data_IF_418835194035
#
_entry.id   IF_418835194035
#
_cell.length_a   1.000
_cell.length_b   1.000
_cell.length_c   1.000
_cell.angle_alpha   90.00
_cell.angle_beta   90.00
_cell.angle_gamma   90.00
#
_symmetry.space_group_name_H-M   'P 1'
#
loop_
_entity.id
_entity.type
_entity.pdbx_description
1 polymer ?
#
# COMPACT_ATOMS: atom_id res chain seq x y z
N UNK A 1 9.04 -1.01 14.17
CA UNK A 1 8.11 -1.49 12.76
C UNK A 1 6.60 -0.72 12.62
N UNK A 2 5.50 -0.80 12.98
CA UNK A 2 4.39 0.20 12.87
C UNK A 2 4.32 1.22 11.92
N UNK A 3 5.68 2.59 12.98
CA UNK A 3 5.95 3.59 12.36
C UNK A 3 6.12 3.66 11.21
N UNK A 4 7.36 2.80 10.46
CA UNK A 4 8.05 2.53 9.32
C UNK A 4 6.99 2.11 8.40
N UNK A 5 6.25 0.95 8.49
CA UNK A 5 5.15 0.73 7.84
C UNK A 5 4.52 1.87 7.23
N UNK A 6 3.69 2.90 8.64
CA UNK A 6 2.73 3.93 8.01
C UNK A 6 3.46 4.85 7.03
N UNK A 7 4.97 5.64 7.64
CA UNK A 7 5.78 6.18 7.08
C UNK A 7 5.99 5.71 5.37
N UNK A 8 6.46 4.34 5.13
CA UNK A 8 6.70 4.36 3.83
C UNK A 8 5.23 3.93 3.00
N UNK A 9 3.93 3.52 3.68
CA UNK A 9 2.64 3.89 3.24
C UNK A 9 2.53 5.33 2.60
N UNK A 10 2.25 6.11 3.07
CA UNK A 10 2.19 7.32 2.92
C UNK A 10 3.11 8.10 1.94
N UNK A 11 4.46 7.56 2.22
CA UNK A 11 4.87 8.54 1.16
C UNK A 11 4.96 7.54 -0.27
N UNK A 12 4.90 6.28 -0.26
CA UNK A 12 4.43 5.27 -1.49
C UNK A 12 3.08 5.92 -2.24
N UNK A 13 2.14 6.33 -1.18
CA UNK A 13 0.39 6.77 -1.27
C UNK A 13 0.51 8.07 -2.11
N UNK A 14 1.35 9.18 -1.43
CA UNK A 14 1.43 10.47 -1.57
C UNK A 14 2.43 10.77 -3.52
N UNK A 15 3.69 10.01 -3.55
CA UNK A 15 4.41 10.00 -4.50
C UNK A 15 3.21 9.21 -6.19
N UNK A 16 2.16 8.16 -5.39
CA UNK A 16 1.32 7.48 -6.40
C UNK A 16 0.39 8.69 -6.84
N UNK A 17 0.20 9.27 -6.13
CA UNK A 17 -1.49 10.64 -6.27
C UNK A 17 -0.64 11.75 -6.95
N UNK A 18 0.44 11.95 -6.83
CA UNK A 18 1.17 12.93 -7.57
C UNK A 18 1.50 12.22 -9.41
N UNK A 19 1.76 11.16 -8.95
CA UNK A 19 2.09 10.55 -10.53
C UNK A 19 0.82 10.64 -11.65
N UNK A 20 -0.50 10.22 -10.51
CA UNK A 20 -2.17 9.98 -11.03
C UNK A 20 -2.56 11.18 -11.29
N UNK A 21 -2.06 12.07 -10.45
CA UNK A 21 -2.67 13.80 -11.02
C UNK A 21 -1.88 14.40 -11.96
N UNK A 22 -0.55 13.68 -12.77
CA UNK A 22 0.03 14.11 -13.92
C UNK A 22 1.35 14.80 -13.66
N UNK A 23 1.38 15.26 -12.79
CA UNK A 23 2.11 16.30 -11.70
C UNK A 23 3.84 15.48 -11.74
N UNK A 24 4.11 13.72 -11.72
CA UNK A 24 5.31 13.84 -11.77
C UNK A 24 5.44 12.09 -12.83
N UNK A 25 4.76 12.51 -13.49
CA UNK A 25 3.76 10.99 -14.70
C UNK A 25 5.18 11.00 -15.35
N UNK A 26 6.24 12.16 -16.11
CA UNK A 26 7.01 12.11 -16.83
C UNK A 26 8.65 11.84 -16.27
N UNK A 27 8.63 11.42 -14.66
CA UNK A 27 10.13 11.27 -14.18
C UNK A 27 10.20 9.83 -13.98
N UNK A 28 11.05 9.22 -14.64
CA UNK A 28 11.59 7.84 -14.62
C UNK A 28 11.99 7.14 -13.23
N UNK A 29 12.89 8.28 -12.54
CA UNK A 29 13.75 8.16 -11.63
C UNK A 29 12.79 7.94 -10.48
N UNK A 30 11.47 8.31 -10.19
CA UNK A 30 10.46 8.93 -9.69
C UNK A 30 9.63 7.53 -9.55
N UNK A 31 9.13 7.40 -10.87
CA UNK A 31 8.52 5.89 -11.46
C UNK A 31 9.10 4.63 -10.35
N UNK A 32 10.72 4.82 -10.68
CA UNK A 32 11.32 3.54 -10.09
C UNK A 32 11.42 4.01 -8.36
N UNK A 33 11.33 5.04 -7.62
CA UNK A 33 11.28 5.27 -6.42
C UNK A 33 9.93 4.70 -5.48
N UNK A 34 9.29 4.80 -6.48
CA UNK A 34 7.73 3.98 -6.18
C UNK A 34 7.54 3.57 -6.41
N UNK A 35 7.53 2.52 -7.31
CA UNK A 35 7.85 0.74 -7.48
C UNK A 35 8.45 0.49 -5.70
N UNK A 36 9.89 0.80 -5.96
CA UNK A 36 10.70 0.30 -5.11
C UNK A 36 10.25 0.91 -3.47
N UNK A 37 9.61 2.07 -2.83
CA UNK A 37 8.76 1.82 -2.06
C UNK A 37 7.83 1.25 -1.58
N UNK A 38 6.90 0.81 -2.94
CA UNK A 38 5.51 0.01 -2.83
C UNK A 38 6.06 -1.35 -2.46
N UNK A 39 7.01 -2.08 -2.94
CA UNK A 39 7.68 -2.98 -2.44
C UNK A 39 8.28 -2.93 -0.76
N UNK A 40 8.36 -2.63 -0.52
CA UNK A 40 9.09 -1.81 0.76
C UNK A 40 7.82 -2.24 1.10
N UNK A 41 6.43 -1.13 1.23
CA UNK A 41 5.38 -1.42 1.73
C UNK A 41 5.06 -3.06 1.55
N UNK A 42 4.94 -3.60 0.85
CA UNK A 42 4.26 -4.52 0.84
C UNK A 42 5.33 -6.05 1.63
N UNK A 43 6.45 -6.29 1.44
CA UNK A 43 7.28 -6.62 2.88
C UNK A 43 7.12 -6.12 4.03
N UNK A 44 7.13 -4.70 4.51
CA UNK A 44 6.89 -4.43 5.77
C UNK A 44 5.43 -4.91 6.06
N UNK A 45 4.14 -4.58 5.17
CA UNK A 45 2.88 -5.50 5.55
C UNK A 45 3.26 -6.82 5.97
N UNK A 46 3.89 -7.73 5.17
CA UNK A 46 3.75 -9.18 5.52
C UNK A 46 4.39 -9.07 6.64
N UNK A 47 5.57 -8.86 7.45
CA UNK A 47 6.00 -9.01 8.77
C UNK A 47 5.69 -8.08 9.66
N UNK A 48 5.23 -6.93 9.69
CA UNK A 48 4.45 -6.21 10.92
C UNK A 48 3.01 -6.17 11.13
N UNK A 49 2.21 -6.31 10.13
CA UNK A 49 0.82 -6.47 10.06
C UNK A 49 0.46 -8.03 11.31
N UNK A 50 0.27 -8.01 12.31
CA UNK A 50 -0.19 -9.36 13.67
C UNK A 50 -0.87 -10.54 12.87
N UNK A 51 -0.43 -11.61 13.20
CA UNK A 51 -1.14 -13.12 12.87
C UNK A 51 -2.52 -13.47 13.80
N UNK A 52 -1.93 -12.86 14.63
CA UNK A 52 -3.24 -13.91 16.24
C UNK A 52 -4.11 -13.74 15.46
N UNK A 53 -5.42 -14.18 16.64
CA UNK A 53 -6.65 -14.10 16.56
C UNK A 53 -6.92 -12.89 16.76
N UNK A 54 -8.40 -12.41 17.46
CA UNK A 54 -9.10 -11.83 17.55
C UNK A 54 -10.23 -11.15 16.83
N UNK A 55 -10.83 -9.97 17.06
CA UNK A 55 -11.95 -9.50 15.82
C UNK A 55 -11.70 -8.35 14.49
N UNK A 56 -10.48 -8.26 14.42
CA UNK A 56 -10.09 -7.83 12.79
C UNK A 56 -9.09 -9.08 12.49
N UNK A 57 -9.06 -10.42 12.61
CA UNK A 57 -8.24 -11.40 11.97
C UNK A 57 -8.40 -11.04 10.45
N UNK A 58 -9.41 -10.72 10.45
CA UNK A 58 -9.75 -10.65 8.60
C UNK A 58 -9.23 -9.43 8.01
N UNK A 59 -9.33 -8.76 8.43
CA UNK A 59 -8.74 -7.67 7.85
C UNK A 59 -7.12 -7.62 7.99
N UNK A 60 -6.63 -7.81 9.38
CA UNK A 60 -5.15 -7.90 9.41
C UNK A 60 -4.54 -8.66 8.41
N UNK A 61 -5.21 -10.06 8.08
CA UNK A 61 -5.40 -10.94 6.82
C UNK A 61 -4.99 -10.60 5.38
N UNK A 62 -5.84 -9.16 4.95
CA UNK A 62 -6.25 -8.55 4.04
C UNK A 62 -4.87 -7.99 3.76
N UNK A 63 -4.89 -7.17 4.87
CA UNK A 63 -4.01 -5.46 5.11
C UNK A 63 -2.60 -6.28 4.74
N UNK A 64 -2.47 -7.40 5.02
CA UNK A 64 -1.16 -8.02 5.08
C UNK A 64 -0.46 -8.70 3.57
N UNK A 65 -1.40 -8.83 2.58
CA UNK A 65 -1.51 -9.57 1.30
C UNK A 65 -2.18 -7.92 0.16
N UNK A 66 -3.10 -7.16 0.37
CA UNK A 66 -2.99 -6.17 -0.11
C UNK A 66 -2.03 -5.28 -0.65
N UNK A 67 -1.44 -4.67 0.12
CA UNK A 67 -0.06 -4.30 -0.51
C UNK A 67 0.90 -5.14 -1.88
N UNK A 68 1.24 -5.94 -1.27
CA UNK A 68 1.59 -7.19 -2.31
C UNK A 68 1.09 -6.99 -3.45
N UNK A 69 -0.26 -7.42 -3.40
CA UNK A 69 -1.50 -7.27 -4.78
C UNK A 69 -1.38 -6.27 -5.53
N UNK A 70 -1.55 -4.95 -4.58
CA UNK A 70 -1.18 -3.79 -5.68
C UNK A 70 0.01 -3.44 -6.16
N UNK A 71 1.49 -3.88 -5.49
CA UNK A 71 2.80 -3.99 -6.62
C UNK A 71 2.85 -4.98 -7.68
N UNK A 72 2.12 -6.27 -7.63
CA UNK A 72 1.73 -6.53 -8.73
C UNK A 72 1.05 -6.01 -9.73
N UNK A 73 -0.43 -4.91 -9.49
CA UNK A 73 -0.82 -4.37 -10.58
C UNK A 73 0.46 -3.59 -10.64
N UNK A 74 0.91 -2.56 -9.87
CA UNK A 74 2.16 -1.81 -10.04
C UNK A 74 2.87 -2.29 -11.46
N UNK A 75 3.41 -3.60 -10.84
CA UNK A 75 4.62 -4.07 -11.96
C UNK A 75 3.86 -4.10 -13.20
N UNK A 76 3.36 -4.67 -13.53
CA UNK A 76 1.86 -4.34 -14.82
C UNK A 76 2.34 -3.35 -15.79
N UNK A 77 1.74 -2.28 -14.72
CA UNK A 77 1.80 -0.92 -15.33
C UNK A 77 3.52 -0.54 -15.83
N UNK A 78 4.08 -0.42 -14.63
CA UNK A 78 5.57 -0.32 -14.81
C UNK A 78 6.74 -1.15 -16.37
N UNK A 79 5.89 -1.66 -16.54
CA UNK A 79 6.63 -2.69 -17.62
C UNK A 79 5.67 -2.67 -19.42
N UNK A 80 4.30 -1.80 -18.95
CA UNK A 80 3.74 -0.92 -19.79
C UNK A 80 3.17 -2.13 -20.73
N UNK A 81 2.64 -3.25 -19.67
CA UNK A 81 1.68 -4.64 -20.45
C UNK A 81 0.59 -4.40 -19.90
N UNK A 82 -0.07 -3.13 -19.22
CA UNK A 82 -1.45 -2.57 -18.95
C UNK A 82 -2.75 -1.68 -19.83
N UNK A 83 -3.22 -1.95 -19.97
CA UNK A 83 -4.55 -0.74 -20.39
C UNK A 83 -4.62 0.10 -19.50
N UNK A 84 -4.69 1.53 -19.81
CA UNK A 84 -5.27 2.58 -18.89
C UNK A 84 -6.09 2.39 -17.40
N UNK A 85 -6.84 1.82 -17.76
CA UNK A 85 -8.18 0.95 -17.10
C UNK A 85 -7.42 0.33 -15.53
N UNK A 86 -6.19 -0.29 -15.85
CA UNK A 86 -5.59 -0.79 -14.79
C UNK A 86 -5.11 0.19 -13.50
N UNK A 87 -4.64 1.69 -14.19
CA UNK A 87 -3.90 2.63 -13.71
C UNK A 87 -4.91 2.70 -12.50
N UNK A 88 -6.42 3.13 -13.30
CA UNK A 88 -7.52 3.93 -11.95
C UNK A 88 -7.16 2.12 -11.31
N UNK A 89 -7.51 1.58 -11.33
CA UNK A 89 -7.57 -0.11 -10.74
C UNK A 89 -6.59 -0.21 -9.87
N UNK A 90 -5.22 0.53 -10.40
CA UNK A 90 -4.39 0.22 -8.86
C UNK A 90 -4.52 1.70 -8.03
N UNK A 91 -4.66 2.56 -8.52
CA UNK A 91 -4.94 4.05 -7.99
C UNK A 91 -5.85 3.42 -6.42
N UNK A 92 -6.99 2.95 -7.11
CA UNK A 92 -7.91 2.49 -6.16
C UNK A 92 -7.67 1.59 -4.90
N UNK A 93 -6.70 0.58 -5.44
CA UNK A 93 -5.81 -0.20 -4.70
C UNK A 93 -5.25 0.62 -3.69
N UNK A 94 -4.33 1.07 -4.26
CA UNK A 94 -3.87 2.10 -3.19
C UNK A 94 -4.29 2.84 -2.15
N UNK A 95 -5.28 3.73 -2.41
CA UNK A 95 -6.31 4.11 -1.20
C UNK A 95 -6.81 2.71 -0.21
N UNK A 96 -7.00 1.77 -1.11
CA UNK A 96 -7.70 0.82 -0.13
C UNK A 96 -6.56 0.14 0.55
N UNK A 97 -5.49 0.16 0.33
CA UNK A 97 -4.00 -0.15 0.97
C UNK A 97 -3.98 0.39 2.02
N UNK A 98 -4.21 1.69 2.19
CA UNK A 98 -3.83 2.77 3.21
C UNK A 98 -5.02 2.63 4.06
N UNK A 99 -6.56 2.45 3.82
CA UNK A 99 -7.09 1.87 5.09
C UNK A 99 -7.22 1.16 5.45
N UNK A 100 -6.95 -0.40 5.01
CA UNK A 100 -6.50 -1.54 5.30
C UNK A 100 -5.65 -1.61 6.43
N UNK A 101 -4.29 -0.77 6.07
CA UNK A 101 -3.11 -0.85 6.90
C UNK A 101 -3.57 0.39 8.34
N UNK A 102 -4.25 1.38 7.84
CA UNK A 102 -4.84 2.13 9.35
C UNK A 102 -5.72 0.87 10.27
N UNK A 103 -6.19 0.66 9.62
CA UNK A 103 -7.78 -0.15 10.27
C UNK A 103 -7.18 -1.66 11.02
N UNK A 104 -5.78 -2.08 10.58
CA UNK A 104 -5.47 -3.50 10.88
C UNK A 104 -4.42 -2.59 11.93
N UNK A 105 -3.60 -1.57 11.80
CA UNK A 105 -2.67 -1.08 12.68
C UNK A 105 -3.28 -0.27 13.57
N UNK A 106 -4.40 0.51 13.78
CA UNK A 106 -5.59 0.92 14.82
C UNK A 106 -5.20 0.52 16.02
N UNK A 107 -4.92 0.90 17.23
CA UNK A 107 -4.93 0.74 18.56
C UNK A 107 -6.32 0.12 19.27
N UNK A 108 -5.98 -1.40 20.10
CA UNK A 108 -6.96 -1.23 20.46
C UNK A 108 -7.16 -0.28 21.14
N UNK A 109 -8.84 0.13 21.05
CA UNK A 109 -9.40 0.99 22.17
C UNK A 109 -9.12 0.34 23.62
N UNK A 110 -8.05 1.60 24.55
CA UNK A 110 -8.20 0.58 26.02
C UNK A 110 -9.75 0.45 26.01
N UNK A 111 -9.31 -1.00 27.06
CA UNK A 111 -10.47 -1.78 27.67
C UNK A 111 -10.94 -0.87 28.18
N UNK A 112 -12.45 -0.34 28.09
CA UNK A 112 -12.98 0.82 29.63
C UNK A 112 -12.66 -0.01 30.50
N UNK A 113 -12.66 0.81 31.53
CA UNK A 113 -12.53 0.47 33.05
C UNK A 113 -13.85 -0.26 33.36
#
# INVERSE_FOLDING_TARGET
>A
MTLALRLSTYLTFVVGLAMFAGWLARAEPITTAHLILGLVVALLALVAVPRGPGPRRAVRAVARVWPLLTTAVGLTIFWKVSPPVVVMVHALMGIAAVALLELALGRRARPAP
#
